data_IF_253521284435
#
_entry.id   IF_253521284435
#
_cell.length_a   1.000
_cell.length_b   1.000
_cell.length_c   1.000
_cell.angle_alpha   90.00
_cell.angle_beta   90.00
_cell.angle_gamma   90.00
#
_symmetry.space_group_name_H-M   'P 1'
#
loop_
_entity.id
_entity.type
_entity.pdbx_description
1 polymer ?
#
# COMPACT_ATOMS: atom_id res chain seq x y z
N UNK A 1 -10.57 9.63 -0.49
CA UNK A 1 -9.21 10.41 -0.02
C UNK A 1 -7.97 9.40 -0.74
N UNK A 2 -7.42 10.40 -1.40
CA UNK A 2 -5.74 9.97 -2.03
C UNK A 2 -4.92 9.15 -0.98
N UNK A 3 -5.06 8.24 -0.71
CA UNK A 3 -4.04 7.97 0.46
C UNK A 3 -2.40 8.22 -0.83
N UNK A 4 -1.92 9.26 0.11
CA UNK A 4 -0.54 10.07 -0.59
C UNK A 4 0.17 9.26 0.07
N UNK A 5 1.18 7.66 -0.94
CA UNK A 5 2.23 7.44 -0.14
C UNK A 5 3.62 7.87 0.93
N UNK A 6 3.36 7.89 2.08
CA UNK A 6 3.52 8.67 3.02
C UNK A 6 5.57 8.59 3.09
N UNK A 7 5.77 7.59 1.93
CA UNK A 7 7.44 7.72 1.82
C UNK A 7 7.43 8.54 0.75
N UNK A 8 7.09 8.78 -0.52
CA UNK A 8 6.88 9.67 -1.62
C UNK A 8 6.45 10.87 -0.95
N UNK A 9 5.99 11.22 0.45
CA UNK A 9 5.83 12.67 0.52
C UNK A 9 6.82 12.87 1.47
N UNK A 10 8.03 11.90 2.40
CA UNK A 10 8.54 12.19 2.87
C UNK A 10 9.84 12.59 1.27
N UNK A 11 9.78 11.54 0.79
CA UNK A 11 10.77 12.03 -0.19
C UNK A 11 10.51 13.85 -1.10
N UNK A 12 9.44 13.99 -1.68
CA UNK A 12 9.26 14.80 -2.31
C UNK A 12 9.75 15.91 -1.02
N UNK A 13 9.17 16.68 0.12
CA UNK A 13 9.70 17.14 1.34
C UNK A 13 10.93 17.53 1.37
N UNK A 14 11.86 15.92 1.31
CA UNK A 14 13.48 16.31 1.00
C UNK A 14 14.07 16.87 -0.01
N UNK A 15 13.30 16.78 -1.16
CA UNK A 15 13.41 17.13 -2.40
C UNK A 15 13.56 18.49 -2.84
N UNK A 16 12.42 18.97 -2.02
CA UNK A 16 12.18 20.72 -1.74
C UNK A 16 13.23 21.29 -0.81
N UNK A 17 13.39 20.51 -0.04
CA UNK A 17 14.09 21.33 0.67
C UNK A 17 15.74 21.44 0.40
N UNK A 18 16.37 20.26 -0.50
CA UNK A 18 17.77 20.40 -1.20
C UNK A 18 17.75 21.58 -2.15
N UNK A 19 16.39 21.20 -2.99
CA UNK A 19 16.54 22.52 -4.15
C UNK A 19 16.02 23.99 -3.56
N UNK A 20 15.77 24.18 -2.73
CA UNK A 20 15.68 25.54 -1.69
C UNK A 20 17.51 26.13 -0.81
N UNK A 21 18.17 24.94 -0.97
CA UNK A 21 19.17 25.29 -0.70
C UNK A 21 20.18 25.74 -2.02
N UNK A 22 20.10 24.82 -2.96
CA UNK A 22 20.81 24.97 -4.20
C UNK A 22 20.73 25.75 -4.49
N UNK A 23 19.64 26.45 -5.31
CA UNK A 23 19.38 27.39 -5.75
C UNK A 23 20.39 28.32 -6.61
N UNK A 24 20.74 28.30 -8.00
CA UNK A 24 21.86 29.04 -8.74
C UNK A 24 22.24 30.15 -8.16
N UNK A 25 21.05 31.35 -7.78
CA UNK A 25 21.50 32.50 -7.14
C UNK A 25 22.01 32.23 -5.79
N UNK A 26 21.62 31.03 -5.09
CA UNK A 26 22.54 31.40 -3.71
C UNK A 26 23.78 31.48 -4.14
N UNK A 27 24.07 29.64 -5.11
CA UNK A 27 25.35 29.63 -5.24
C UNK A 27 26.31 30.95 -5.51
N UNK A 28 25.91 31.66 -6.81
CA UNK A 28 26.29 32.38 -7.08
C UNK A 28 26.54 33.42 -5.90
N UNK A 29 25.61 34.03 -5.33
CA UNK A 29 26.02 34.85 -4.34
C UNK A 29 26.90 34.58 -3.19
N UNK A 30 26.94 32.98 -2.97
CA UNK A 30 27.85 32.70 -1.71
C UNK A 30 29.42 32.39 -2.46
N UNK A 31 29.56 32.26 -3.92
CA UNK A 31 30.61 32.90 -4.87
C UNK A 31 31.39 33.69 -4.43
N UNK A 32 29.80 35.26 -4.87
CA UNK A 32 30.19 36.10 -4.87
C UNK A 32 31.15 36.71 -3.70
N UNK A 33 30.25 36.73 -2.54
CA UNK A 33 31.10 36.73 -1.02
C UNK A 33 32.33 36.03 -0.75
N UNK A 34 32.85 35.02 -0.99
CA UNK A 34 33.81 34.54 -0.94
C UNK A 34 34.83 35.42 -1.51
N UNK A 35 34.48 35.67 -2.74
CA UNK A 35 35.55 35.91 -3.73
C UNK A 35 35.68 37.70 -3.46
N UNK A 36 35.36 37.91 -2.62
CA UNK A 36 35.24 39.41 -2.02
C UNK A 36 36.44 39.48 -0.67
N UNK A 37 36.53 38.55 -0.06
CA UNK A 37 37.68 38.56 1.03
C UNK A 37 39.10 39.04 0.68
N UNK A 38 39.90 39.90 0.86
CA UNK A 38 40.78 40.25 0.59
C UNK A 38 41.89 39.22 0.72
N UNK A 39 41.74 38.54 1.78
CA UNK A 39 42.69 37.16 1.70
C UNK A 39 42.78 36.03 0.78
N UNK A 40 43.11 35.91 0.23
CA UNK A 40 43.13 34.64 -0.81
C UNK A 40 43.18 33.34 -0.38
N UNK A 41 44.25 32.91 0.85
CA UNK A 41 44.12 31.31 1.48
C UNK A 41 42.56 31.30 1.76
N UNK A 42 41.85 32.62 2.68
CA UNK A 42 40.82 32.58 3.07
C UNK A 42 39.16 32.39 2.17
N UNK A 43 39.92 32.92 0.73
CA UNK A 43 38.77 33.02 -0.53
C UNK A 43 38.67 31.46 -0.95
N UNK A 44 39.98 31.13 -0.66
CA UNK A 44 40.45 29.34 -1.63
C UNK A 44 39.44 28.80 -0.72
N UNK A 45 39.55 28.82 0.94
CA UNK A 45 39.34 27.93 1.77
C UNK A 45 37.63 27.77 1.51
N UNK A 46 36.87 28.93 1.24
CA UNK A 46 35.40 29.51 1.21
C UNK A 46 34.82 28.54 -0.06
N UNK A 47 35.74 28.62 -1.08
CA UNK A 47 35.50 28.13 -2.36
C UNK A 47 35.47 26.73 -2.42
N UNK A 48 36.57 26.18 -1.40
CA UNK A 48 36.58 24.39 -1.14
C UNK A 48 35.27 24.33 -0.28
N UNK A 49 34.82 24.66 0.30
CA UNK A 49 34.15 24.49 1.51
C UNK A 49 32.13 24.44 0.15
N UNK A 50 32.28 25.84 -0.32
CA UNK A 50 31.12 25.56 -1.52
C UNK A 50 31.21 24.24 -1.76
N UNK A 51 32.54 23.86 -2.46
CA UNK A 51 32.27 22.33 -3.63
C UNK A 51 32.28 21.52 -2.38
N UNK A 52 32.69 21.25 -1.76
CA UNK A 52 32.16 20.37 -0.84
C UNK A 52 30.65 20.36 -0.42
N UNK A 53 30.14 21.39 -0.20
CA UNK A 53 28.74 21.44 0.10
C UNK A 53 28.05 20.63 -1.04
N UNK A 54 28.12 21.38 -2.67
CA UNK A 54 27.82 20.87 -3.33
C UNK A 54 27.95 19.21 -3.81
N UNK A 55 29.27 18.88 -3.47
CA UNK A 55 28.99 17.05 -3.94
C UNK A 55 28.62 16.62 -2.62
N UNK A 56 28.12 17.28 -1.93
CA UNK A 56 27.72 16.23 -0.74
C UNK A 56 26.19 16.00 -1.24
N UNK A 57 25.07 17.47 -1.79
CA UNK A 57 23.90 17.92 -1.69
C UNK A 57 23.65 16.62 -3.59
N UNK A 58 24.63 16.97 -4.15
CA UNK A 58 24.41 16.15 -5.41
C UNK A 58 24.51 14.78 -5.20
N UNK A 59 25.11 14.25 -3.98
CA UNK A 59 25.10 12.48 -3.74
C UNK A 59 23.57 12.41 -2.86
N UNK A 60 22.86 13.61 -2.10
CA UNK A 60 21.91 13.24 -1.37
C UNK A 60 20.57 13.53 -2.48
N UNK A 61 20.69 14.40 -3.94
CA UNK A 61 20.16 13.77 -4.72
C UNK A 61 19.95 12.92 -5.47
N UNK A 62 20.87 12.09 -5.68
CA UNK A 62 21.09 10.67 -6.13
C UNK A 62 20.10 9.90 -5.63
N UNK A 63 21.06 9.97 -4.12
CA UNK A 63 19.66 9.12 -3.02
C UNK A 63 18.21 9.13 -3.12
N UNK A 64 17.94 10.16 -3.40
CA UNK A 64 16.45 10.67 -3.08
C UNK A 64 15.64 10.57 -4.62
N UNK A 65 16.45 10.97 -5.96
CA UNK A 65 16.25 10.07 -6.90
C UNK A 65 15.76 8.49 -7.03
N UNK A 66 17.18 7.71 -6.65
CA UNK A 66 17.14 6.30 -6.27
C UNK A 66 15.94 5.53 -5.73
N UNK A 67 15.46 6.37 -4.52
CA UNK A 67 14.56 6.10 -3.89
C UNK A 67 13.40 6.24 -4.07
N UNK A 68 12.95 7.33 -4.92
CA UNK A 68 11.69 7.32 -5.70
C UNK A 68 11.51 6.21 -7.09
N UNK A 69 12.75 6.21 -7.71
CA UNK A 69 12.78 4.98 -8.47
C UNK A 69 12.42 3.74 -8.03
N UNK A 70 12.75 3.26 -7.03
CA UNK A 70 12.60 2.05 -6.38
C UNK A 70 10.82 2.07 -6.25
N UNK A 71 10.51 3.10 -5.42
CA UNK A 71 8.87 2.94 -4.85
C UNK A 71 8.51 2.83 -6.05
N UNK A 72 8.52 3.68 -7.62
CA UNK A 72 7.70 3.94 -8.49
C UNK A 72 8.06 2.26 -9.13
N UNK A 73 9.38 1.94 -9.47
CA UNK A 73 9.06 0.00 -9.75
C UNK A 73 8.89 -0.47 -8.78
N UNK A 74 8.80 -0.66 -7.78
CA UNK A 74 7.95 -1.78 -6.99
C UNK A 74 6.21 -1.64 -7.41
N UNK A 75 5.68 -0.42 -8.13
CA UNK A 75 4.93 0.00 -8.50
C UNK A 75 4.38 -0.53 -9.91
N UNK A 76 5.58 -0.66 -10.68
CA UNK A 76 5.33 -0.97 -12.14
C UNK A 76 5.64 -1.76 -12.38
N UNK A 77 4.57 -3.34 -12.90
CA UNK A 77 4.95 -4.31 -13.69
C UNK A 77 5.73 -4.60 -14.86
N UNK A 78 6.78 -5.14 -15.26
CA UNK A 78 7.46 -5.15 -16.65
C UNK A 78 6.37 -5.88 -17.46
N UNK A 79 7.06 -5.94 -18.73
CA UNK A 79 6.10 -6.56 -20.08
C UNK A 79 6.35 -7.78 -20.07
N UNK A 80 7.26 -8.15 -19.30
CA UNK A 80 7.16 -9.72 -18.85
C UNK A 80 6.23 -10.11 -18.14
N UNK A 81 6.16 -9.73 -17.21
CA UNK A 81 5.26 -9.44 -15.91
C UNK A 81 4.03 -9.56 -16.34
N UNK A 82 3.68 -8.72 -16.90
CA UNK A 82 1.79 -8.64 -17.61
C UNK A 82 2.08 -10.06 -18.21
N UNK A 83 2.90 -10.21 -19.29
CA UNK A 83 2.67 -11.13 -20.09
C UNK A 83 2.61 -12.85 -19.26
N UNK A 84 3.42 -12.82 -18.13
CA UNK A 84 3.06 -13.84 -17.40
C UNK A 84 2.03 -14.01 -16.59
N UNK A 85 1.85 -13.01 -16.00
CA UNK A 85 0.22 -12.84 -15.42
C UNK A 85 -0.95 -12.93 -16.19
N UNK A 86 -1.16 -12.22 -17.17
CA UNK A 86 -2.46 -12.31 -19.12
C UNK A 86 -2.46 -14.01 -18.88
N UNK A 87 -1.51 -14.62 -19.41
CA UNK A 87 -1.12 -15.74 -19.88
C UNK A 87 -1.40 -17.06 -18.61
N UNK A 88 -1.19 -16.94 -17.61
CA UNK A 88 -1.08 -17.56 -16.34
C UNK A 88 -2.92 -17.66 -15.20
N UNK A 89 -3.06 -16.25 -15.30
CA UNK A 89 -4.05 -16.44 -14.76
C UNK A 89 -5.55 -16.84 -14.85
N UNK A 90 -5.51 -16.76 -16.61
CA UNK A 90 -6.64 -17.02 -17.49
C UNK A 90 -7.03 -18.55 -17.11
N UNK A 91 -5.96 -19.48 -17.04
CA UNK A 91 -5.80 -21.28 -16.79
C UNK A 91 -5.86 -21.50 -15.80
N UNK A 92 -5.51 -20.39 -14.72
CA UNK A 92 -5.71 -20.84 -13.28
C UNK A 92 -6.77 -20.78 -12.77
N UNK A 93 -7.47 -19.58 -13.52
CA UNK A 93 -9.39 -19.50 -12.15
C UNK A 93 -10.01 -20.17 -13.42
N UNK A 94 -9.83 -20.86 -14.60
CA UNK A 94 -10.63 -21.65 -15.15
C UNK A 94 -10.61 -23.10 -14.36
N UNK A 95 -8.97 -23.41 -14.01
CA UNK A 95 -8.91 -24.50 -13.06
C UNK A 95 -9.85 -24.49 -11.58
N UNK A 96 -9.82 -22.99 -11.12
CA UNK A 96 -10.51 -23.54 -10.04
C UNK A 96 -11.70 -23.22 -10.05
N UNK A 97 -11.95 -22.91 -10.88
CA UNK A 97 -13.82 -22.95 -11.55
C UNK A 97 -14.09 -24.54 -11.88
N UNK A 98 -13.34 -25.26 -12.12
CA UNK A 98 -13.92 -26.59 -12.81
C UNK A 98 -13.58 -27.28 -11.26
N UNK A 99 -13.14 -27.07 -10.24
CA UNK A 99 -13.47 -27.87 -8.88
C UNK A 99 -14.92 -27.38 -8.16
N UNK A 100 -15.52 -26.55 -9.19
CA UNK A 100 -16.87 -26.34 -8.39
C UNK A 100 -17.91 -27.06 -9.50
N UNK A 101 -18.92 -27.38 -9.24
CA UNK A 101 -19.91 -28.11 -9.60
C UNK A 101 -21.25 -27.16 -9.00
N UNK A 102 -22.30 -27.09 -9.98
CA UNK A 102 -23.54 -26.29 -9.44
C UNK A 102 -23.56 -24.53 -10.12
N UNK A 103 -24.86 -24.15 -9.97
CA UNK A 103 -25.91 -22.95 -10.82
C UNK A 103 -24.84 -21.82 -10.11
N UNK A 104 -24.55 -21.73 -9.18
CA UNK A 104 -23.36 -20.72 -8.86
C UNK A 104 -21.89 -20.56 -9.31
N UNK A 105 -21.86 -21.69 -9.35
CA UNK A 105 -20.32 -22.12 -10.42
C UNK A 105 -20.35 -21.41 -12.16
N UNK A 106 -21.80 -21.83 -12.53
CA UNK A 106 -21.99 -21.57 -13.98
C UNK A 106 -21.81 -20.12 -14.01
N UNK A 107 -22.74 -19.26 -12.85
CA UNK A 107 -22.84 -18.02 -12.91
C UNK A 107 -21.58 -17.18 -12.73
N UNK A 108 -20.43 -17.85 -12.20
CA UNK A 108 -19.28 -17.36 -11.81
C UNK A 108 -18.33 -17.46 -12.86
N UNK A 109 -18.29 -18.62 -14.05
CA UNK A 109 -17.71 -19.27 -15.18
C UNK A 109 -18.06 -17.62 -16.18
N UNK A 110 -19.63 -17.23 -16.61
CA UNK A 110 -19.88 -16.52 -17.06
C UNK A 110 -19.40 -14.92 -16.80
N UNK A 111 -19.36 -15.06 -15.62
CA UNK A 111 -18.69 -13.25 -15.02
C UNK A 111 -17.15 -13.77 -15.28
N UNK A 112 -16.66 -14.34 -15.17
CA UNK A 112 -15.38 -14.69 -15.64
C UNK A 112 -14.83 -14.36 -17.16
N UNK A 113 -15.75 -14.96 -17.77
CA UNK A 113 -15.62 -15.12 -19.40
C UNK A 113 -15.91 -13.26 -19.94
N UNK A 114 -16.71 -12.79 -19.17
CA UNK A 114 -16.70 -10.80 -19.34
C UNK A 114 -15.32 -10.25 -18.67
N UNK A 115 -14.81 -10.76 -17.84
CA UNK A 115 -13.60 -9.93 -17.68
C UNK A 115 -12.42 -10.19 -18.12
N UNK A 116 -12.56 -11.33 -18.70
CA UNK A 116 -11.15 -11.91 -19.62
C UNK A 116 -10.44 -10.95 -20.60
N UNK A 117 -10.90 -10.00 -21.32
CA UNK A 117 -11.19 -9.60 -22.65
C UNK A 117 -10.18 -8.08 -21.39
N UNK A 118 -10.95 -8.04 -20.33
CA UNK A 118 -9.82 -6.95 -19.60
C UNK A 118 -8.81 -7.27 -18.86
N UNK A 119 -8.53 -8.58 -18.94
CA UNK A 119 -7.27 -8.98 -18.80
C UNK A 119 -5.80 -9.03 -19.66
N UNK A 120 -6.33 -8.28 -20.63
CA UNK A 120 -5.20 -8.62 -21.58
C UNK A 120 -4.00 -7.46 -21.41
N UNK A 121 -2.95 -7.80 -22.40
CA UNK A 121 -1.59 -6.91 -22.30
C UNK A 121 -1.90 -5.78 -22.55
N UNK A 122 -2.59 -5.33 -23.46
CA UNK A 122 -3.05 -3.89 -23.64
C UNK A 122 -3.98 -3.32 -22.75
N UNK A 123 -4.61 -3.92 -21.87
CA UNK A 123 -5.35 -3.02 -20.99
C UNK A 123 -4.92 -2.85 -19.46
N UNK A 124 -3.59 -3.95 -19.36
CA UNK A 124 -3.02 -3.39 -18.19
C UNK A 124 -1.61 -2.60 -18.55
N UNK A 125 -1.45 -2.58 -19.75
CA UNK A 125 0.01 -1.13 -20.32
C UNK A 125 -1.70 0.04 -20.26
N UNK A 126 -2.24 0.29 -20.51
CA UNK A 126 -3.48 1.19 -20.26
C UNK A 126 -3.42 2.04 -19.17
N UNK A 127 -3.99 0.54 -17.99
CA UNK A 127 -3.95 1.09 -16.65
C UNK A 127 -2.44 1.48 -15.89
N UNK A 128 -1.44 0.81 -16.67
CA UNK A 128 -0.08 1.22 -16.41
C UNK A 128 0.17 2.82 -16.02
N UNK A 129 -0.45 3.19 -17.48
CA UNK A 129 -0.07 4.69 -18.12
C UNK A 129 -0.76 5.42 -17.50
N UNK A 130 -2.14 5.11 -16.99
CA UNK A 130 -2.87 5.98 -16.07
C UNK A 130 -2.45 6.22 -14.67
N UNK A 131 -1.30 5.34 -14.57
CA UNK A 131 -0.98 4.97 -13.35
C UNK A 131 -1.66 4.25 -12.16
N UNK A 132 -2.17 3.55 -12.72
CA UNK A 132 -2.67 2.30 -11.56
C UNK A 132 -2.06 1.20 -10.98
N UNK A 133 -2.48 1.77 -9.79
CA UNK A 133 -1.42 0.70 -8.49
C UNK A 133 -2.04 -0.85 -8.51
N UNK A 134 -1.47 -1.43 -9.41
CA UNK A 134 -1.54 -3.01 -9.00
C UNK A 134 -1.39 -3.87 -7.75
N UNK A 135 -0.70 -3.63 -7.35
CA UNK A 135 -0.40 -4.12 -5.86
C UNK A 135 -1.58 -3.82 -4.57
N UNK A 136 -1.57 -2.20 -4.64
CA UNK A 136 -2.66 -2.13 -3.94
C UNK A 136 -4.38 -2.79 -4.46
N UNK A 137 -5.01 -2.34 -5.01
CA UNK A 137 -5.89 -2.43 -5.74
C UNK A 137 -6.13 -4.04 -6.53
N UNK A 138 -5.67 -5.01 -6.51
CA UNK A 138 -5.44 -6.41 -6.91
C UNK A 138 -4.71 -7.14 -5.81
N UNK A 139 -3.16 -6.90 -5.84
CA UNK A 139 -2.42 -7.73 -5.00
C UNK A 139 -3.02 -8.06 -3.43
N UNK A 140 -3.25 -6.96 -3.00
CA UNK A 140 -3.75 -6.86 -1.36
C UNK A 140 -4.81 -7.68 -1.19
N UNK A 141 -6.17 -7.52 -2.05
CA UNK A 141 -7.47 -7.98 -2.15
C UNK A 141 -7.29 -9.98 -2.34
N UNK A 142 -6.38 -9.78 -3.38
CA UNK A 142 -6.20 -11.56 -3.61
C UNK A 142 -5.52 -11.97 -2.44
N UNK A 143 -4.52 -11.16 -1.35
CA UNK A 143 -3.88 -11.85 -0.48
C UNK A 143 -4.82 -12.25 0.70
N UNK A 144 -5.94 -10.93 0.85
CA UNK A 144 -6.36 -11.25 1.52
C UNK A 144 -7.89 -12.86 1.62
N UNK A 145 -8.21 -12.71 0.48
CA UNK A 145 -9.01 -13.99 0.18
C UNK A 145 -8.51 -14.80 0.29
N UNK A 146 -6.83 -15.27 -0.50
CA UNK A 146 -6.29 -16.58 -0.02
C UNK A 146 -5.89 -16.75 1.33
N UNK A 147 -5.82 -15.51 2.23
CA UNK A 147 -5.76 -15.92 3.46
C UNK A 147 -6.99 -16.64 4.39
N UNK A 148 -8.15 -15.65 3.99
CA UNK A 148 -9.84 -16.14 4.44
C UNK A 148 -9.77 -17.73 3.75
N UNK A 149 -9.59 -17.96 2.72
CA UNK A 149 -9.88 -19.44 2.27
C UNK A 149 -9.15 -20.62 3.33
N UNK A 150 -7.59 -19.81 3.26
CA UNK A 150 -6.51 -20.58 3.96
C UNK A 150 -6.94 -21.09 5.71
N UNK A 151 -7.63 -19.65 5.70
CA UNK A 151 -7.89 -19.92 7.69
C UNK A 151 -9.19 -20.56 8.05
N UNK A 152 -10.18 -20.38 6.95
CA UNK A 152 -11.30 -21.45 7.25
C UNK A 152 -11.09 -22.89 6.92
N UNK A 153 -10.05 -23.50 6.27
CA UNK A 153 -9.71 -24.77 6.21
C UNK A 153 -8.86 -25.34 7.07
N UNK A 154 -8.29 -24.28 7.86
CA UNK A 154 -7.19 -24.65 9.26
C UNK A 154 -7.94 -24.71 10.32
N UNK A 155 -7.43 -26.11 10.79
CA UNK A 155 -7.93 -26.12 12.22
C UNK A 155 -8.07 -24.70 13.62
N UNK A 156 -9.04 -24.71 13.47
CA UNK A 156 -8.92 -23.60 14.86
C UNK A 156 -8.00 -23.82 16.14
N UNK A 157 -6.48 -23.37 16.58
CA UNK A 157 -5.92 -24.00 17.39
C UNK A 157 -7.02 -24.17 18.82
N UNK A 158 -6.51 -25.48 19.71
CA UNK A 158 -7.46 -25.59 20.29
C UNK A 158 -7.73 -24.62 21.69
N UNK A 159 -6.21 -24.01 21.63
CA UNK A 159 -6.52 -22.18 22.58
C UNK A 159 -7.48 -21.41 22.16
N UNK A 160 -7.48 -21.43 20.78
CA UNK A 160 -8.64 -20.29 20.24
C UNK A 160 -9.72 -20.97 20.36
N UNK A 161 -10.05 -22.07 20.50
CA UNK A 161 -11.33 -22.99 20.35
C UNK A 161 -11.85 -22.60 21.73
N UNK A 162 -10.77 -22.72 22.74
CA UNK A 162 -10.77 -22.62 24.52
C UNK A 162 -11.44 -21.26 24.48
N UNK A 163 -11.00 -20.49 23.95
CA UNK A 163 -11.04 -18.73 24.11
C UNK A 163 -12.25 -18.04 23.87
N UNK A 164 -12.86 -18.81 22.24
CA UNK A 164 -14.31 -18.42 21.84
C UNK A 164 -15.71 -19.17 22.84
N UNK A 165 -15.21 -20.45 23.27
CA UNK A 165 -16.01 -21.13 24.12
C UNK A 165 -16.10 -20.35 25.62
N UNK A 166 -15.09 -19.89 26.69
CA UNK A 166 -14.89 -19.17 27.10
C UNK A 166 -15.76 -17.87 27.09
N UNK A 167 -15.33 -17.33 25.76
CA UNK A 167 -16.30 -15.68 25.51
C UNK A 167 -17.81 -16.12 25.52
N UNK A 168 -18.32 -16.71 24.70
CA UNK A 168 -19.20 -17.05 24.21
C UNK A 168 -20.28 -17.89 25.82
N UNK A 169 -19.30 -18.39 26.77
CA UNK A 169 -20.31 -19.04 28.28
C UNK A 169 -19.89 -17.43 28.58
N UNK A 170 -19.43 -16.34 29.04
CA UNK A 170 -19.46 -15.42 29.68
C UNK A 170 -20.51 -14.69 28.83
N UNK A 171 -20.77 -14.33 27.73
CA UNK A 171 -21.87 -13.47 27.31
C UNK A 171 -22.96 -14.52 27.57
N UNK A 172 -22.94 -15.09 27.71
CA UNK A 172 -24.49 -15.50 28.43
C UNK A 172 -24.72 -15.90 30.01
N UNK A 173 -23.21 -15.75 30.50
CA UNK A 173 -23.15 -15.53 31.98
C UNK A 173 -23.76 -13.72 32.11
N UNK A 174 -23.30 -12.87 31.22
CA UNK A 174 -23.61 -11.97 31.38
C UNK A 174 -25.43 -11.36 30.96
N UNK A 175 -25.61 -12.10 29.59
CA UNK A 175 -27.44 -11.96 29.57
C UNK A 175 -28.11 -12.35 31.03
N UNK A 176 -27.69 -13.71 31.28
CA UNK A 176 -28.30 -13.76 32.51
C UNK A 176 -28.28 -13.14 33.64
N UNK A 177 -27.38 -12.23 33.94
CA UNK A 177 -27.49 -11.34 35.30
C UNK A 177 -28.12 -10.45 35.05
N UNK A 178 -28.28 -9.60 33.51
CA UNK A 178 -29.06 -8.80 32.60
C UNK A 178 -30.86 -9.04 33.26
N UNK A 179 -30.99 -10.71 33.04
CA UNK A 179 -31.96 -11.02 33.39
C UNK A 179 -32.85 -10.92 35.00
N UNK A 180 -31.50 -11.06 35.44
CA UNK A 180 -31.99 -11.20 37.10
C UNK A 180 -31.94 -9.73 37.65
N UNK A 181 -31.71 -8.60 37.03
CA UNK A 181 -32.12 -7.26 37.51
C UNK A 181 -33.33 -7.28 36.79
N UNK A 182 -34.45 -6.65 37.55
CA UNK A 182 -35.79 -6.38 37.17
C UNK A 182 -35.76 -5.03 35.94
N UNK A 183 -34.90 -3.78 36.35
CA UNK A 183 -34.54 -2.67 35.92
C UNK A 183 -33.75 -3.13 34.33
N UNK A 184 -32.72 -3.48 34.33
CA UNK A 184 -32.07 -3.95 33.43
C UNK A 184 -33.38 -4.71 32.46
N UNK A 185 -33.92 -5.91 32.79
CA UNK A 185 -34.75 -6.62 32.22
C UNK A 185 -35.92 -5.88 31.47
N UNK A 186 -36.79 -5.22 32.08
CA UNK A 186 -37.70 -3.55 31.95
C UNK A 186 -36.87 -3.20 30.35
N UNK A 187 -35.68 -2.59 30.33
CA UNK A 187 -35.60 -1.92 29.60
C UNK A 187 -34.83 -2.51 28.51
N UNK A 188 -34.40 -3.93 28.60
CA UNK A 188 -34.10 -4.72 27.13
C UNK A 188 -35.29 -4.65 26.27
N UNK A 189 -36.55 -5.78 27.27
CA UNK A 189 -37.60 -5.55 26.88
C UNK A 189 -38.30 -4.63 26.15
N UNK A 190 -38.24 -3.37 26.52
CA UNK A 190 -38.78 -1.77 25.61
C UNK A 190 -37.80 -2.01 24.25
N UNK A 191 -36.55 -2.07 24.55
CA UNK A 191 -35.64 -1.87 23.49
C UNK A 191 -36.29 -2.93 22.40
N UNK A 192 -36.16 -4.22 22.58
CA UNK A 192 -36.60 -5.28 21.69
C UNK A 192 -38.25 -4.61 20.61
N UNK A 193 -39.40 -4.32 21.80
CA UNK A 193 -40.38 -4.19 21.18
C UNK A 193 -40.87 -2.65 20.32
N UNK A 194 -39.57 -1.80 20.23
CA UNK A 194 -39.61 -0.54 19.27
C UNK A 194 -38.76 -1.00 17.67
N UNK A 195 -37.97 -2.33 17.39
CA UNK A 195 -37.31 -2.40 16.59
C UNK A 195 -38.33 -3.38 15.98
#
# INVERSE_FOLDING_TARGET
>A
MVDINPELLKLSTDLTKLIGKTSVQVIIDKIKLARTKENKDEAISNLEEIITELIAEKNQLIQIAQAYDEQLITQKLSNQDIEYITTSIVPLVNEILNYSDGEEAQKAKVAINMIKPILSKETFNILQLLGFNFKQAIGEPLTYLVRSIISSKTPVSPEKNLEFHILSEKKQIEYFKVLQDDDAFQRHQTSFRNS
#
